data_IF_280437581053
#
_entry.id   IF_280437581053
#
_cell.length_a   1.000
_cell.length_b   1.000
_cell.length_c   1.000
_cell.angle_alpha   90.00
_cell.angle_beta   90.00
_cell.angle_gamma   90.00
#
_symmetry.space_group_name_H-M   'P 1'
#
loop_
_entity.id
_entity.type
_entity.pdbx_description
1 polymer ?
#
# COMPACT_ATOMS: atom_id res chain seq x y z
N UNK A 1 17.08 7.87 26.97
CA UNK A 1 15.73 8.39 26.51
C UNK A 1 15.12 7.85 24.58
N UNK A 2 16.21 7.25 24.19
CA UNK A 2 15.63 7.03 22.55
C UNK A 2 14.70 5.42 22.66
N UNK A 3 14.71 4.79 23.91
CA UNK A 3 14.58 3.21 23.89
C UNK A 3 13.13 3.35 23.98
N UNK A 4 12.46 4.48 24.52
CA UNK A 4 10.79 4.65 25.00
C UNK A 4 10.36 5.26 23.85
N UNK A 5 10.95 5.57 22.56
CA UNK A 5 10.45 6.16 21.35
C UNK A 5 9.97 4.74 20.66
N UNK A 6 11.11 4.13 20.79
CA UNK A 6 11.23 2.72 19.63
C UNK A 6 9.81 1.94 20.56
N UNK A 7 9.65 1.63 21.42
CA UNK A 7 8.75 0.17 22.17
C UNK A 7 7.87 1.35 21.79
N UNK A 8 6.96 2.47 21.35
CA UNK A 8 5.68 3.04 20.78
C UNK A 8 5.21 3.17 19.29
N UNK A 9 6.59 2.29 18.63
CA UNK A 9 6.30 2.39 17.45
C UNK A 9 6.33 0.93 17.08
N UNK A 10 6.55 0.11 17.45
CA UNK A 10 6.20 -1.27 17.34
C UNK A 10 5.37 -2.18 17.53
N UNK A 11 4.30 -1.70 18.47
CA UNK A 11 3.51 -2.19 19.12
C UNK A 11 1.88 -1.52 18.51
N UNK A 12 1.41 -1.27 17.44
CA UNK A 12 0.36 -0.69 16.97
C UNK A 12 -0.84 -0.10 16.32
N UNK A 13 0.86 0.23 15.37
CA UNK A 13 0.20 1.23 14.10
C UNK A 13 0.49 0.56 12.47
N UNK A 14 -0.10 -0.97 12.52
CA UNK A 14 -0.76 -1.30 10.92
C UNK A 14 -1.94 -0.95 11.18
N UNK A 15 -1.82 -0.10 9.86
CA UNK A 15 -2.74 0.62 9.11
C UNK A 15 -3.56 1.83 10.35
N UNK A 16 -3.28 2.52 10.76
CA UNK A 16 -3.68 4.21 10.94
C UNK A 16 -3.40 4.97 11.33
N UNK A 17 -2.85 5.96 9.88
CA UNK A 17 -2.57 7.13 9.60
C UNK A 17 -3.02 8.16 11.26
N UNK A 18 -2.71 7.59 11.80
CA UNK A 18 -3.36 8.73 13.45
C UNK A 18 -1.89 9.77 13.61
N UNK A 19 -1.47 10.33 13.65
CA UNK A 19 -1.01 11.51 14.33
C UNK A 19 -1.92 11.98 15.20
N UNK A 20 -1.61 11.59 16.81
CA UNK A 20 -2.36 11.96 17.70
C UNK A 20 -1.71 13.70 18.03
N UNK A 21 -2.79 14.15 18.48
CA UNK A 21 -2.22 15.75 18.77
C UNK A 21 -1.06 15.84 19.78
N UNK A 22 -0.80 14.79 20.52
CA UNK A 22 0.56 14.99 21.29
C UNK A 22 1.52 14.44 20.38
N UNK A 23 1.97 13.61 19.30
CA UNK A 23 2.86 13.50 18.80
C UNK A 23 3.06 14.83 17.82
N UNK A 24 1.98 15.81 17.04
CA UNK A 24 2.06 16.71 16.50
C UNK A 24 2.87 17.87 17.24
N UNK A 25 2.03 17.98 18.26
CA UNK A 25 2.98 18.98 19.38
C UNK A 25 4.52 18.68 19.60
N UNK A 26 5.02 17.39 19.70
CA UNK A 26 6.21 17.38 19.88
C UNK A 26 7.26 17.76 18.97
N UNK A 27 6.31 17.50 17.34
CA UNK A 27 7.53 17.92 15.93
C UNK A 27 7.32 19.29 15.98
N UNK A 28 6.07 19.68 16.35
CA UNK A 28 6.36 21.00 16.90
C UNK A 28 7.11 22.00 17.62
N UNK A 29 7.48 21.51 18.19
CA UNK A 29 8.58 22.20 19.46
C UNK A 29 9.95 21.76 19.27
N UNK A 30 10.17 20.74 18.13
CA UNK A 30 11.58 20.35 17.87
C UNK A 30 11.71 21.29 16.64
N UNK A 31 10.60 21.19 15.29
CA UNK A 31 11.10 21.87 14.74
C UNK A 31 11.25 23.67 14.77
N UNK A 32 10.29 24.08 15.52
CA UNK A 32 10.44 25.84 15.77
C UNK A 32 12.18 25.68 16.66
N UNK A 33 12.56 25.08 16.92
CA UNK A 33 13.98 25.62 17.46
C UNK A 33 15.11 25.11 16.33
N UNK A 34 15.07 24.33 14.83
CA UNK A 34 15.89 24.35 14.22
C UNK A 34 15.41 25.31 12.78
N UNK A 35 14.20 26.15 12.69
CA UNK A 35 14.04 26.79 11.24
C UNK A 35 14.68 28.27 11.66
N UNK A 36 15.18 28.86 12.85
CA UNK A 36 15.39 30.13 12.54
C UNK A 36 16.89 30.50 11.98
N UNK A 37 17.14 29.30 11.06
CA UNK A 37 18.82 29.67 11.00
C UNK A 37 19.21 29.44 9.25
N UNK A 38 17.95 28.92 8.74
CA UNK A 38 17.93 28.51 7.18
C UNK A 38 17.29 29.85 6.47
N UNK A 39 16.70 30.81 6.47
CA UNK A 39 16.26 31.65 5.98
C UNK A 39 16.84 33.03 5.30
N UNK A 40 17.89 32.69 5.01
CA UNK A 40 18.75 33.74 3.84
C UNK A 40 19.88 32.76 2.74
N UNK A 41 18.56 32.09 1.58
CA UNK A 41 19.46 32.33 0.33
C UNK A 41 18.85 31.99 -0.80
N UNK A 42 18.86 32.05 -1.62
CA UNK A 42 18.17 31.19 -3.14
C UNK A 42 16.61 31.13 -3.70
N UNK A 43 16.47 31.80 -4.08
CA UNK A 43 15.57 32.01 -5.08
C UNK A 43 14.15 30.99 -5.73
N UNK A 44 13.25 31.15 -5.78
CA UNK A 44 12.41 30.58 -6.84
C UNK A 44 12.33 29.25 -6.89
N UNK A 45 12.07 28.61 -6.15
CA UNK A 45 11.20 27.47 -5.93
C UNK A 45 9.64 27.27 -5.87
N UNK A 46 8.52 26.99 -6.41
CA UNK A 46 7.53 26.66 -5.82
C UNK A 46 7.35 25.73 -4.88
N UNK A 47 7.66 26.70 -3.40
CA UNK A 47 7.49 25.55 -2.46
C UNK A 47 5.84 24.99 -2.69
N UNK A 48 5.53 23.42 -2.74
CA UNK A 48 4.65 22.95 -2.48
C UNK A 48 4.43 22.89 -1.03
N UNK A 49 3.30 23.52 -0.64
CA UNK A 49 2.74 23.69 0.70
C UNK A 49 2.87 21.99 0.76
N UNK A 50 3.50 21.24 1.96
CA UNK A 50 3.26 20.40 2.64
C UNK A 50 1.93 20.92 3.25
N UNK A 51 0.55 20.34 2.87
CA UNK A 51 -0.51 20.76 3.45
C UNK A 51 -0.78 19.38 4.67
N UNK A 52 -0.57 19.90 5.95
CA UNK A 52 -1.04 18.83 7.17
C UNK A 52 -2.36 19.00 6.90
N UNK A 53 -2.54 17.13 7.21
CA UNK A 53 -4.09 17.03 7.33
C UNK A 53 -3.78 16.52 8.52
N UNK A 54 -5.17 15.96 9.03
CA UNK A 54 -5.48 15.17 10.64
C UNK A 54 -6.76 14.44 9.83
N UNK A 55 -6.67 13.39 10.20
CA UNK A 55 -7.75 12.32 10.31
C UNK A 55 -8.70 12.67 11.65
N UNK A 56 -10.04 12.36 11.40
CA UNK A 56 -11.07 12.55 12.36
C UNK A 56 -12.28 11.04 11.66
N UNK A 57 -12.64 10.61 12.29
CA UNK A 57 -13.66 9.93 12.02
C UNK A 57 -13.85 9.42 10.63
N UNK A 58 -12.78 9.13 9.82
CA UNK A 58 -12.21 8.41 8.58
C UNK A 58 -12.33 9.32 7.72
N UNK A 59 -12.29 11.05 7.78
CA UNK A 59 -12.51 11.85 7.28
C UNK A 59 -10.86 12.60 7.07
N UNK A 60 -10.45 12.93 6.08
CA UNK A 60 -9.19 14.15 6.15
C UNK A 60 -9.54 15.45 6.49
N UNK A 61 -9.17 16.39 7.17
CA UNK A 61 -9.31 17.62 7.46
C UNK A 61 -7.96 18.23 7.38
N UNK A 62 -7.89 19.66 6.89
CA UNK A 62 -7.20 20.90 6.94
C UNK A 62 -6.79 20.65 8.42
N UNK A 63 -5.52 20.20 8.74
CA UNK A 63 -4.66 20.52 10.11
C UNK A 63 -5.07 21.93 10.81
N UNK A 64 -5.93 21.89 11.98
CA UNK A 64 -6.42 22.84 12.81
C UNK A 64 -7.68 23.71 12.32
N UNK A 65 -8.35 23.10 11.04
CA UNK A 65 -9.52 23.96 10.47
C UNK A 65 -10.83 22.36 10.43
N UNK A 66 -11.71 23.07 10.33
CA UNK A 66 -13.14 22.49 10.41
C UNK A 66 -13.32 22.10 8.81
N UNK A 67 -12.75 21.73 8.31
CA UNK A 67 -12.73 22.05 6.46
C UNK A 67 -12.16 20.46 6.06
N UNK A 68 -12.84 19.83 5.24
CA UNK A 68 -12.48 18.61 4.48
C UNK A 68 -11.29 19.02 3.25
N UNK A 69 -10.17 17.72 3.12
CA UNK A 69 -9.13 18.31 2.65
C UNK A 69 -9.34 17.69 1.24
N UNK A 70 -9.16 18.24 0.06
CA UNK A 70 -9.22 17.84 -1.21
C UNK A 70 -7.64 18.14 -1.81
N UNK A 71 -6.72 17.18 -2.06
CA UNK A 71 -5.60 17.25 -2.99
C UNK A 71 -4.59 15.85 -2.57
N UNK A 72 -3.61 16.53 -3.17
CA UNK A 72 -2.51 15.20 -2.75
C UNK A 72 -2.17 15.30 -1.76
N UNK A 73 -1.87 14.11 -1.18
CA UNK A 73 -0.94 13.82 0.22
C UNK A 73 0.38 13.11 -0.13
N UNK A 74 1.41 13.67 0.05
CA UNK A 74 2.29 13.32 0.34
C UNK A 74 3.11 13.00 1.52
N UNK A 75 3.36 11.68 2.02
CA UNK A 75 3.75 11.20 3.66
C UNK A 75 4.95 10.48 3.41
N UNK A 76 5.86 10.65 4.94
CA UNK A 76 6.43 9.50 4.71
C UNK A 76 6.26 8.93 5.82
N UNK A 77 6.09 7.90 6.34
CA UNK A 77 5.98 6.54 7.57
C UNK A 77 6.99 5.38 7.19
N UNK A 78 7.75 5.13 8.23
CA UNK A 78 8.63 4.16 8.18
C UNK A 78 9.31 3.72 7.11
N UNK A 79 10.04 4.74 6.61
CA UNK A 79 11.21 4.57 5.68
C UNK A 79 10.49 4.64 3.94
N UNK A 80 9.46 5.13 4.10
CA UNK A 80 8.27 4.58 2.75
C UNK A 80 7.18 5.88 2.58
N UNK A 81 7.53 6.47 1.28
CA UNK A 81 7.25 6.98 1.29
C UNK A 81 5.45 6.79 0.56
N UNK A 82 4.55 7.55 0.65
CA UNK A 82 2.71 7.16 0.78
C UNK A 82 2.53 8.56 -0.18
N UNK A 83 1.78 8.14 -1.19
CA UNK A 83 0.82 9.36 -2.29
C UNK A 83 -0.15 8.75 -2.29
N UNK A 84 -1.14 9.91 -2.04
CA UNK A 84 -2.57 9.50 -2.23
C UNK A 84 -3.47 10.66 -2.69
N UNK A 85 -4.59 10.58 -3.41
CA UNK A 85 -5.19 11.49 -3.56
C UNK A 85 -6.33 11.66 -2.85
N UNK A 86 -7.12 12.59 -2.40
CA UNK A 86 -8.12 12.98 -1.28
C UNK A 86 -9.44 13.73 -2.22
N UNK A 87 -10.39 13.35 -1.32
CA UNK A 87 -11.54 14.39 -2.41
C UNK A 87 -12.55 14.03 -0.92
N UNK A 88 -12.91 15.64 -0.65
CA UNK A 88 -13.94 15.80 0.26
C UNK A 88 -13.31 15.48 1.19
N UNK A 89 -12.52 15.29 1.80
CA UNK A 89 -11.81 14.10 3.15
C UNK A 89 -11.76 12.94 2.93
N UNK A 90 -11.66 11.83 1.61
CA UNK A 90 -11.45 10.85 1.24
C UNK A 90 -10.94 10.73 0.93
N UNK A 91 -10.02 9.22 1.02
CA UNK A 91 -8.94 8.63 -0.40
C UNK A 91 -9.97 8.21 -1.82
N UNK A 92 -8.89 9.12 -2.84
CA UNK A 92 -10.06 9.14 -4.15
C UNK A 92 -9.50 9.27 -4.97
N UNK A 93 -8.64 8.52 -5.73
CA UNK A 93 -7.88 8.59 -6.35
C UNK A 93 -6.43 7.43 -6.92
N UNK A 94 -5.67 7.76 -7.46
CA UNK A 94 -4.20 6.95 -7.25
C UNK A 94 -3.74 7.10 -6.02
N UNK A 95 -3.08 5.60 -5.88
CA UNK A 95 -2.58 5.12 -4.72
C UNK A 95 -0.95 4.89 -4.50
N UNK A 96 0.01 4.83 -3.90
CA UNK A 96 1.53 4.60 -4.46
C UNK A 96 1.86 4.74 -3.52
N UNK A 97 2.81 3.54 -2.71
CA UNK A 97 3.88 3.51 -1.51
C UNK A 97 5.44 2.66 -2.36
N UNK A 98 6.11 4.27 -1.96
CA UNK A 98 7.39 3.90 -2.35
C UNK A 98 8.71 4.05 -1.70
N UNK A 99 9.62 3.29 -1.64
CA UNK A 99 10.32 3.57 -0.65
C UNK A 99 11.28 4.86 -0.52
N UNK A 100 12.39 4.94 0.06
CA UNK A 100 13.02 6.22 -0.33
C UNK A 100 14.01 6.29 -1.52
N UNK A 101 14.34 5.15 -1.81
CA UNK A 101 15.12 5.81 -2.98
C UNK A 101 14.47 5.61 -3.90
N UNK A 102 13.17 5.43 -4.09
CA UNK A 102 11.89 5.80 -5.20
C UNK A 102 11.69 4.37 -5.84
N UNK A 103 12.20 3.45 -5.40
CA UNK A 103 11.23 2.06 -5.88
C UNK A 103 9.92 2.26 -5.45
N UNK A 104 9.20 1.62 -6.10
CA UNK A 104 7.66 1.40 -6.04
C UNK A 104 7.75 0.06 -5.31
N UNK A 105 6.76 -0.28 -4.83
CA UNK A 105 6.86 -1.12 -3.82
C UNK A 105 4.98 -1.34 -3.81
N UNK A 106 3.87 -1.14 -4.49
CA UNK A 106 2.64 -1.29 -4.20
C UNK A 106 2.17 0.27 -5.11
N UNK A 107 1.12 -0.05 -5.99
CA UNK A 107 0.10 0.86 -6.19
C UNK A 107 -0.97 0.08 -7.02
N UNK A 108 -1.88 1.38 -7.08
CA UNK A 108 -3.46 0.95 -7.21
C UNK A 108 -4.68 2.15 -7.13
N UNK A 109 -5.99 2.30 -6.93
CA UNK A 109 -6.79 2.83 -6.68
C UNK A 109 -7.88 3.01 -5.82
N UNK A 110 -7.85 3.95 -5.18
CA UNK A 110 -9.06 3.81 -3.92
C UNK A 110 -10.10 4.52 -4.58
N UNK A 111 -11.23 4.62 -4.38
CA UNK A 111 -12.65 5.28 -4.19
C UNK A 111 -13.39 4.77 -3.17
N UNK A 112 -13.44 6.13 -2.40
CA UNK A 112 -14.50 6.54 -1.23
C UNK A 112 -13.88 5.79 0.01
N UNK A 113 -12.37 5.93 0.10
CA UNK A 113 -11.56 4.98 1.55
C UNK A 113 -11.40 3.77 0.87
N UNK A 114 -12.45 2.86 -0.14
CA UNK A 114 -11.84 1.44 -0.60
C UNK A 114 -11.06 1.51 -1.67
N UNK A 115 -10.18 0.54 -1.53
CA UNK A 115 -9.40 -0.40 -2.96
C UNK A 115 -10.43 -0.71 -4.05
N UNK A 116 -10.11 -0.29 -5.03
CA UNK A 116 -10.97 -0.72 -6.43
C UNK A 116 -10.37 -0.73 -7.64
N UNK A 117 -10.90 -1.40 -8.36
CA UNK A 117 -9.83 -1.78 -9.83
C UNK A 117 -8.37 -1.96 -9.53
N UNK A 118 -7.50 -1.95 -10.47
CA UNK A 118 -6.21 -2.81 -10.53
C UNK A 118 -5.41 -2.33 -9.52
N UNK A 119 -4.64 -3.14 -8.64
CA UNK A 119 -3.55 -3.43 -7.48
C UNK A 119 -1.97 -3.88 -8.10
N UNK A 120 -1.50 -3.54 -8.33
CA UNK A 120 0.41 -3.98 -8.63
C UNK A 120 1.01 -3.83 -7.45
N UNK A 121 1.91 -5.08 -7.40
CA UNK A 121 2.67 -4.99 -6.10
C UNK A 121 4.21 -5.87 -6.66
N UNK A 122 5.36 -5.33 -6.09
CA UNK A 122 6.40 -5.52 -6.75
C UNK A 122 7.60 -5.71 -5.35
N UNK A 123 8.59 -6.30 -6.30
CA UNK A 123 9.47 -6.77 -5.03
C UNK A 123 10.34 -5.55 -5.05
N UNK A 124 11.14 -5.64 -3.97
CA UNK A 124 12.44 -4.77 -3.79
C UNK A 124 13.45 -4.51 -5.03
N UNK A 125 13.58 -5.45 -5.87
CA UNK A 125 14.22 -5.47 -6.80
C UNK A 125 13.64 -4.12 -8.27
N UNK A 126 12.18 -4.21 -7.85
CA UNK A 126 11.26 -3.14 -8.66
C UNK A 126 10.47 -4.19 -9.48
N UNK A 127 10.95 -5.79 -9.42
CA UNK A 127 9.81 -6.24 -10.26
C UNK A 127 8.71 -7.18 -10.07
N UNK A 128 7.38 -6.82 -11.09
CA UNK A 128 5.86 -7.20 -10.62
C UNK A 128 5.86 -8.45 -9.46
N UNK A 129 5.29 -8.56 -8.87
CA UNK A 129 5.67 -9.22 -7.84
C UNK A 129 3.89 -10.23 -7.67
N UNK A 130 2.92 -9.27 -7.72
CA UNK A 130 1.55 -10.00 -8.11
C UNK A 130 0.80 -8.49 -8.23
N UNK A 131 -0.60 -8.77 -9.69
CA UNK A 131 -1.55 -8.04 -9.98
C UNK A 131 -3.25 -8.97 -9.49
N UNK A 132 -3.72 -7.88 -9.54
CA UNK A 132 -5.49 -8.19 -9.87
C UNK A 132 -6.21 -7.01 -8.86
N UNK A 133 -7.23 -7.48 -9.19
CA UNK A 133 -8.35 -6.22 -9.20
C UNK A 133 -9.16 -6.48 -7.66
N UNK A 134 -9.47 -5.45 -7.19
CA UNK A 134 -10.50 -5.08 -6.02
C UNK A 134 -11.38 -4.59 -6.35
N UNK A 135 -12.68 -5.05 -5.75
CA UNK A 135 -13.90 -4.60 -5.25
C UNK A 135 -14.43 -3.71 -3.99
N UNK A 136 -14.18 -2.59 -3.51
CA UNK A 136 -14.49 -2.18 -2.24
C UNK A 136 -13.82 -3.14 -1.38
N UNK A 137 -12.63 -3.20 -1.54
CA UNK A 137 -11.71 -3.38 -0.96
C UNK A 137 -11.38 -4.95 -0.47
N UNK A 138 -12.26 -6.04 -1.26
CA UNK A 138 -12.49 -7.26 -1.63
C UNK A 138 -11.75 -8.35 -2.44
N UNK A 139 -10.70 -8.81 -2.95
CA UNK A 139 -10.26 -9.32 -4.08
C UNK A 139 -11.07 -10.16 -4.99
N UNK A 140 -11.38 -9.37 -6.49
CA UNK A 140 -12.00 -9.94 -6.82
C UNK A 140 -11.35 -10.31 -8.28
N UNK A 141 -12.15 -11.50 -9.21
CA UNK A 141 -11.51 -11.67 -10.45
C UNK A 141 -9.96 -12.57 -10.56
N UNK A 142 -9.66 -12.62 -11.29
CA UNK A 142 -7.81 -13.14 -11.70
C UNK A 142 -7.18 -12.43 -10.81
N UNK A 143 -6.21 -13.36 -10.37
CA UNK A 143 -5.35 -12.80 -9.75
C UNK A 143 -3.98 -13.51 -10.17
N UNK A 144 -2.70 -12.72 -10.45
CA UNK A 144 -1.22 -13.34 -11.09
C UNK A 144 -0.28 -13.09 -10.00
N UNK A 145 0.17 -14.18 -9.31
CA UNK A 145 1.77 -13.73 -8.56
C UNK A 145 2.92 -14.38 -9.49
N UNK A 146 3.99 -13.51 -9.58
CA UNK A 146 5.23 -13.79 -10.35
C UNK A 146 6.45 -13.98 -9.48
N UNK A 147 7.58 -15.32 -9.72
CA UNK A 147 8.85 -15.10 -9.30
C UNK A 147 9.87 -13.61 -9.62
N UNK A 148 10.31 -13.73 -8.78
CA UNK A 148 11.09 -12.23 -9.01
C UNK A 148 11.95 -12.47 -10.36
N UNK A 149 12.67 -13.68 -10.71
CA UNK A 149 12.36 -14.12 -12.33
C UNK A 149 11.54 -13.43 -13.39
N UNK A 150 10.38 -12.91 -12.71
CA UNK A 150 9.55 -12.72 -13.95
C UNK A 150 8.42 -13.73 -14.66
N UNK A 151 9.08 -14.81 -14.25
CA UNK A 151 7.98 -16.32 -14.72
C UNK A 151 6.61 -16.36 -13.28
N UNK A 152 5.50 -16.46 -14.40
CA UNK A 152 4.48 -17.06 -13.42
C UNK A 152 4.71 -17.58 -12.27
N UNK A 153 4.39 -17.46 -11.16
CA UNK A 153 4.31 -18.16 -9.64
C UNK A 153 3.35 -19.17 -9.66
N UNK A 154 1.74 -18.18 -9.91
CA UNK A 154 0.35 -18.60 -9.43
C UNK A 154 -0.48 -18.21 -10.55
N UNK A 155 -1.44 -18.54 -10.54
CA UNK A 155 -2.67 -17.36 -10.58
C UNK A 155 -4.04 -17.79 -10.41
N UNK A 156 -4.71 -17.09 -9.68
CA UNK A 156 -5.95 -17.96 -9.03
C UNK A 156 -6.88 -16.69 -9.28
N UNK A 157 -8.01 -17.35 -9.03
CA UNK A 157 -9.37 -16.42 -9.27
C UNK A 157 -9.90 -16.06 -7.40
N UNK A 158 -10.50 -14.74 -7.21
CA UNK A 158 -11.37 -14.52 -6.56
C UNK A 158 -12.79 -14.18 -6.61
N UNK A 159 -13.51 -14.11 -5.73
CA UNK A 159 -14.94 -13.33 -5.28
C UNK A 159 -15.40 -13.61 -3.84
N UNK A 160 -15.56 -12.02 -4.19
CA UNK A 160 -16.09 -11.41 -2.43
C UNK A 160 -14.93 -11.64 -2.15
N UNK A 161 -13.49 -11.41 -2.33
CA UNK A 161 -12.52 -11.80 -0.87
C UNK A 161 -11.99 -13.18 -0.83
N UNK A 162 -12.81 -14.52 -1.20
CA UNK A 162 -12.76 -15.44 -1.02
C UNK A 162 -11.96 -16.17 -2.49
N UNK A 163 -11.06 -16.69 -2.35
CA UNK A 163 -10.39 -18.21 -3.45
C UNK A 163 -11.93 -18.53 -4.18
N UNK A 164 -12.09 -18.47 -5.60
CA UNK A 164 -13.58 -18.92 -5.65
C UNK A 164 -13.01 -19.05 -7.48
N UNK A 165 -12.56 -21.04 -8.15
CA UNK A 165 -12.54 -21.32 -9.12
C UNK A 165 -10.69 -21.98 -8.97
N UNK A 166 -10.50 -21.76 -10.24
CA UNK A 166 -9.24 -22.55 -10.99
C UNK A 166 -7.99 -21.90 -9.89
N UNK A 167 -7.19 -22.39 -9.75
CA UNK A 167 -6.12 -22.02 -8.90
C UNK A 167 -4.92 -23.10 -9.17
N UNK A 168 -3.74 -22.29 -10.32
CA UNK A 168 -2.60 -23.42 -10.95
C UNK A 168 -0.90 -22.20 -10.61
N UNK A 169 -0.57 -23.03 -9.78
CA UNK A 169 0.82 -23.19 -9.52
C UNK A 169 1.97 -23.42 -10.01
N UNK A 170 3.12 -22.94 -10.56
CA UNK A 170 4.13 -23.33 -11.00
C UNK A 170 5.80 -23.30 -10.26
N UNK A 171 6.54 -23.61 -11.12
CA UNK A 171 7.75 -23.75 -11.04
C UNK A 171 8.27 -22.70 -11.46
N UNK A 172 9.89 -22.31 -11.29
CA UNK A 172 10.44 -21.18 -11.68
C UNK A 172 10.64 -21.64 -13.22
N UNK A 173 10.37 -23.17 -13.71
CA UNK A 173 11.02 -23.19 -15.07
C UNK A 173 9.26 -22.98 -15.87
N UNK A 174 8.62 -22.47 -15.58
CA UNK A 174 7.19 -22.41 -15.96
C UNK A 174 6.57 -23.69 -16.12
N UNK A 175 6.74 -24.73 -15.23
CA UNK A 175 6.09 -26.20 -15.24
C UNK A 175 4.85 -25.93 -14.27
N UNK A 176 3.72 -26.49 -14.45
CA UNK A 176 2.84 -26.29 -13.61
C UNK A 176 3.27 -27.41 -12.33
N UNK A 177 3.22 -26.90 -11.08
CA UNK A 177 3.13 -28.06 -10.47
C UNK A 177 1.77 -28.96 -9.38
N UNK A 178 0.85 -27.88 -9.31
CA UNK A 178 -0.22 -28.38 -8.57
C UNK A 178 -1.18 -27.48 -9.32
N UNK A 179 -2.62 -27.92 -9.30
CA UNK A 179 -4.02 -27.11 -9.56
C UNK A 179 -5.05 -27.65 -8.73
N UNK A 180 -5.80 -26.44 -8.09
CA UNK A 180 -6.38 -26.71 -7.14
C UNK A 180 -7.91 -25.69 -7.86
N UNK A 181 -8.85 -26.51 -7.34
CA UNK A 181 -10.07 -25.70 -7.58
C UNK A 181 -10.36 -25.78 -6.04
N UNK A 182 -11.41 -24.18 -5.86
CA UNK A 182 -11.56 -23.77 -5.04
C UNK A 182 -12.55 -23.29 -4.57
N UNK A 183 -13.87 -23.23 -3.89
CA UNK A 183 -15.49 -23.10 -3.63
C UNK A 183 -15.64 -22.08 -2.84
N UNK A 184 -15.77 -20.67 -2.41
CA UNK A 184 -16.01 -19.96 -1.55
C UNK A 184 -15.10 -20.17 -0.12
N UNK A 185 -13.64 -20.16 -0.79
CA UNK A 185 -12.44 -20.38 -0.03
C UNK A 185 -12.10 -21.71 0.76
N UNK A 186 -12.61 -22.79 0.18
CA UNK A 186 -12.26 -24.07 0.49
C UNK A 186 -11.83 -24.95 -0.86
N UNK A 187 -10.94 -26.14 -0.47
CA UNK A 187 -10.25 -26.31 -1.86
C UNK A 187 -11.34 -27.94 -1.97
N UNK A 188 -11.85 -27.70 -2.84
CA UNK A 188 -12.70 -28.98 -3.45
C UNK A 188 -12.14 -29.75 -4.20
N UNK A 189 -11.15 -29.30 -5.59
CA UNK A 189 -10.17 -30.32 -6.07
C UNK A 189 -8.98 -29.83 -5.90
N UNK A 190 -7.78 -31.37 -5.94
CA UNK A 190 -6.32 -30.86 -5.84
C UNK A 190 -5.64 -31.98 -7.23
N UNK A 191 -4.66 -31.37 -7.76
CA UNK A 191 -3.84 -32.05 -8.57
C UNK A 191 -2.81 -31.78 -8.31
N UNK A 192 -2.01 -32.91 -8.14
CA UNK A 192 -0.33 -32.79 -8.26
C UNK A 192 0.11 -33.08 -8.88
N UNK A 193 1.28 -32.13 -9.97
CA UNK A 193 1.89 -32.30 -11.15
C UNK A 193 3.31 -32.83 -10.67
N UNK A 194 3.69 -33.98 -10.48
CA UNK A 194 5.54 -34.58 -9.98
C UNK A 194 5.61 -34.99 -11.47
N UNK A 195 7.10 -34.33 -11.98
CA UNK A 195 7.74 -34.86 -12.88
C UNK A 195 8.36 -35.90 -13.36
N UNK A 196 7.78 -37.51 -12.33
CA UNK A 196 7.89 -38.57 -12.91
C UNK A 196 6.75 -39.54 -13.31
N UNK A 197 5.57 -38.21 -13.88
CA UNK A 197 4.47 -38.99 -14.80
C UNK A 197 4.85 -38.83 -16.05
N UNK A 198 5.82 -38.98 -16.49
CA UNK A 198 6.29 -38.63 -17.69
C UNK A 198 7.15 -39.10 -18.52
N UNK A 199 7.79 -39.97 -17.55
CA UNK A 199 9.50 -40.76 -17.77
C UNK A 199 8.74 -42.42 -18.63
#
# INVERSE_FOLDING_TARGET
MDDVILSLITEGFMYRGIYSKKLIAAYILIGVLTTLNILYSYGCATESESTMVEERDGLLFVLGKDRLFSGKVVDTLAKKILEYEVVDGKKNGEFKISSLNGSIEMEGKIKENLNEGQWRYYYPSGQLESVGDFENNLSEGKWTWYFENGKIREIGYFKAGKKDGDWTIYDEKGNIKRKLFFKEGQITDDKEFNKDMFT
#
